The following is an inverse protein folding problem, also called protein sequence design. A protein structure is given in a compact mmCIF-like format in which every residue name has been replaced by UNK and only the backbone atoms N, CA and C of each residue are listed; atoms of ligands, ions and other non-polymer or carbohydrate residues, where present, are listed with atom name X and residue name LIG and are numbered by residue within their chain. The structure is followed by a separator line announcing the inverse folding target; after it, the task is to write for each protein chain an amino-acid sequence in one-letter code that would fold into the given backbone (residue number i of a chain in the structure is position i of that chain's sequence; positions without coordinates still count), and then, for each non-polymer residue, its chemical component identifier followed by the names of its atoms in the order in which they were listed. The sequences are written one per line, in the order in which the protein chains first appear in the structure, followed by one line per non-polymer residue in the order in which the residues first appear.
data_IF_036711890783
#
_entry.id   IF_036711890783
#
_cell.length_a   1.000
_cell.length_b   1.000
_cell.length_c   1.000
_cell.angle_alpha   90.00
_cell.angle_beta   90.00
_cell.angle_gamma   90.00
#
_symmetry.space_group_name_H-M   'P 1'
#
loop_
_entity.id
_entity.type
_entity.pdbx_description
1 polymer ?
#
# COMPACT_ATOMS: atom_id res chain seq x y z
N UNK A 1 -9.35 -11.92 -12.12
CA UNK A 1 -9.74 -11.41 -11.05
C UNK A 1 -8.90 -10.53 -10.68
N UNK A 2 -9.47 -9.18 -9.28
CA UNK A 2 -8.82 -7.96 -8.93
C UNK A 2 -7.77 -8.35 -8.71
N UNK A 3 -5.87 -7.81 -9.38
CA UNK A 3 -4.95 -7.84 -9.35
C UNK A 3 -4.11 -7.03 -8.14
N UNK A 4 -3.50 -7.70 -7.27
CA UNK A 4 -2.73 -7.13 -6.18
C UNK A 4 -1.99 -6.06 -6.44
N UNK A 5 -1.93 -5.43 -7.47
CA UNK A 5 -1.03 -4.26 -8.63
C UNK A 5 -2.18 -3.43 -8.07
N UNK A 6 -2.95 -3.56 -8.66
CA UNK A 6 -4.12 -2.37 -8.59
C UNK A 6 -4.51 -2.16 -7.08
N UNK A 7 -4.65 -3.13 -6.26
CA UNK A 7 -5.42 -2.15 -4.67
C UNK A 7 -4.07 -1.54 -4.28
N UNK A 8 -2.72 -2.08 -4.74
CA UNK A 8 -1.50 -1.52 -4.35
C UNK A 8 -1.52 0.17 -4.61
N UNK A 9 -1.80 0.41 -6.20
CA UNK A 9 -1.56 1.20 -7.15
C UNK A 9 -3.00 2.27 -6.30
N UNK A 10 -3.76 1.78 -6.05
CA UNK A 10 -5.09 2.62 -5.78
C UNK A 10 -4.63 2.94 -4.01
N UNK A 11 -4.02 2.38 -3.19
CA UNK A 11 -3.68 2.58 -1.35
C UNK A 11 -2.31 3.82 -1.63
N UNK A 12 -1.52 3.74 -2.93
CA UNK A 12 -0.54 4.43 -2.76
C UNK A 12 -0.82 5.66 -3.47
N UNK A 13 -1.60 5.79 -3.97
CA UNK A 13 -2.49 6.96 -4.78
C UNK A 13 -3.06 7.46 -3.55
N UNK A 14 -3.80 7.06 -2.81
CA UNK A 14 -4.68 7.48 -1.56
C UNK A 14 -3.99 8.11 -0.23
N UNK A 15 -2.72 7.60 -0.24
CA UNK A 15 -1.78 7.83 0.87
C UNK A 15 -0.74 8.89 0.15
N UNK A 16 -0.45 8.55 -0.94
CA UNK A 16 0.61 10.12 -1.44
C UNK A 16 0.03 11.75 -0.61
N UNK A 17 0.99 11.79 -0.18
CA UNK A 17 0.87 13.84 0.37
C UNK A 17 0.23 13.28 1.78
N UNK A 18 -0.17 12.48 1.93
CA UNK A 18 -0.75 11.96 3.47
C UNK A 18 0.02 11.60 4.33
N UNK A 19 0.74 10.21 4.02
CA UNK A 19 1.37 9.61 4.85
C UNK A 19 3.17 9.40 4.37
N UNK A 20 3.03 10.14 3.44
CA UNK A 20 4.56 10.55 2.59
C UNK A 20 4.06 11.91 1.74
N UNK A 21 5.67 12.27 1.62
CA UNK A 21 5.35 13.73 0.55
C UNK A 21 5.37 13.41 -0.91
N UNK A 22 6.17 11.67 -1.53
CA UNK A 22 5.51 11.28 -2.35
C UNK A 22 5.70 10.27 -2.50
N UNK A 23 5.19 8.97 -3.52
CA UNK A 23 4.95 7.41 -3.77
C UNK A 23 6.78 7.37 -4.03
N UNK A 24 7.85 7.97 -5.00
CA UNK A 24 8.34 8.22 -5.13
C UNK A 24 9.47 7.62 -3.85
N UNK A 25 9.36 8.07 -2.95
CA UNK A 25 10.13 7.97 -1.73
C UNK A 25 10.12 6.91 -1.06
N UNK A 26 8.97 5.41 -1.98
CA UNK A 26 9.08 4.23 -1.30
C UNK A 26 10.03 3.38 -1.78
N UNK A 27 11.43 3.14 -1.20
CA UNK A 27 12.58 2.55 -1.11
C UNK A 27 11.99 1.00 -1.44
N UNK A 28 11.16 0.55 -0.50
CA UNK A 28 11.03 -1.13 -0.59
C UNK A 28 9.62 -1.27 -0.01
N UNK A 29 8.81 -2.45 -0.53
CA UNK A 29 7.46 -2.19 -0.41
C UNK A 29 7.11 -4.05 -0.38
N UNK A 30 6.52 -4.31 0.50
CA UNK A 30 5.86 -5.86 1.05
C UNK A 30 4.21 -5.85 0.94
N UNK A 31 3.98 -6.73 -0.12
CA UNK A 31 2.45 -6.60 -0.06
C UNK A 31 2.00 -8.16 -0.36
N UNK A 32 0.97 -8.56 0.45
CA UNK A 32 0.22 -9.87 0.52
C UNK A 32 -1.49 -9.95 0.20
N UNK A 33 -1.64 -10.40 -1.17
CA UNK A 33 -3.13 -10.85 -0.96
C UNK A 33 -3.57 -11.95 0.19
N UNK A 34 -4.63 -11.62 1.01
CA UNK A 34 -4.80 -12.66 2.03
C UNK A 34 -6.65 -12.13 1.65
N UNK A 35 -7.48 -13.64 2.13
CA UNK A 35 -8.63 -13.92 1.59
C UNK A 35 -9.49 -14.00 2.99
N UNK A 36 -10.01 -13.12 3.23
CA UNK A 36 -10.60 -13.18 4.66
C UNK A 36 -12.08 -12.96 4.72
N UNK A 37 -12.86 -12.99 5.77
CA UNK A 37 -14.48 -12.55 5.60
C UNK A 37 -14.74 -11.12 5.77
N UNK A 38 -13.59 -10.34 6.27
CA UNK A 38 -14.00 -9.15 6.36
C UNK A 38 -13.31 -8.20 5.28
N UNK A 39 -13.67 -7.57 4.31
CA UNK A 39 -12.84 -7.14 3.21
C UNK A 39 -12.19 -6.02 3.92
N UNK A 40 -10.58 -5.93 3.83
CA UNK A 40 -9.67 -4.52 4.94
C UNK A 40 -8.21 -4.42 4.36
N UNK A 41 -7.69 -3.44 3.76
CA UNK A 41 -6.68 -3.67 3.78
C UNK A 41 -5.72 -3.06 5.29
N UNK A 42 -4.80 -3.44 5.78
CA UNK A 42 -3.66 -3.28 6.16
C UNK A 42 -2.56 -2.70 6.14
N UNK A 43 -1.70 -1.50 6.89
CA UNK A 43 -0.96 -1.10 6.07
C UNK A 43 0.25 -0.66 7.47
N UNK A 44 1.45 -0.90 7.43
CA UNK A 44 2.44 -0.41 8.02
C UNK A 44 3.60 0.47 7.54
N UNK A 45 3.92 1.47 7.74
CA UNK A 45 4.74 2.23 7.48
C UNK A 45 5.67 2.85 8.59
N UNK A 46 6.98 2.30 7.64
CA UNK A 46 8.28 2.84 8.50
C UNK A 46 9.26 3.87 7.59
N UNK A 47 10.07 4.90 8.46
CA UNK A 47 11.15 5.50 7.65
C UNK A 47 11.76 4.62 7.18
N UNK A 48 12.82 4.67 6.10
CA UNK A 48 14.05 4.13 5.63
C UNK A 48 14.90 4.36 6.34
N UNK A 49 15.70 3.90 6.91
CA UNK A 49 16.63 4.06 7.72
C UNK A 49 18.35 4.72 6.88
#
# INVERSE_FOLDING_TARGET
APDLDNYLKLLLDALNKFAFPDDGQIVQLHADKVYGETPMIEVWIEEAG
#
